data_IF_700694216521
#
_entry.id   IF_700694216521
#
_cell.length_a   1.000
_cell.length_b   1.000
_cell.length_c   1.000
_cell.angle_alpha   90.00
_cell.angle_beta   90.00
_cell.angle_gamma   90.00
#
_symmetry.space_group_name_H-M   'P 1'
#
loop_
_entity.id
_entity.type
_entity.pdbx_description
1 polymer ?
#
# COMPACT_ATOMS: atom_id res chain seq x y z
N UNK A 1 -24.01 -2.19 -16.80
CA UNK A 1 -23.18 -2.23 -15.93
C UNK A 1 -23.18 -3.18 -14.86
N UNK A 2 -22.08 -4.14 -14.70
CA UNK A 2 -21.80 -5.28 -14.13
C UNK A 2 -22.83 -4.95 -12.80
N UNK A 3 -23.09 -6.29 -12.13
CA UNK A 3 -23.61 -5.88 -10.35
C UNK A 3 -22.49 -5.78 -9.83
N UNK A 4 -21.36 -6.18 -9.76
CA UNK A 4 -19.77 -6.26 -9.23
C UNK A 4 -19.51 -4.47 -9.06
N UNK A 5 -19.78 -4.11 -10.78
CA UNK A 5 -19.26 -2.69 -10.55
C UNK A 5 -20.04 -1.42 -10.05
N UNK A 6 -21.64 -1.78 -9.80
CA UNK A 6 -22.40 -0.87 -9.59
C UNK A 6 -22.14 -1.21 -7.79
N UNK A 7 -21.95 -2.46 -7.29
CA UNK A 7 -22.11 -2.78 -5.54
C UNK A 7 -20.69 -1.93 -5.37
N UNK A 8 -19.35 -1.55 -5.89
CA UNK A 8 -18.25 -1.34 -5.61
C UNK A 8 -18.46 0.17 -6.11
N UNK A 9 -19.06 0.80 -6.78
CA UNK A 9 -19.30 2.29 -6.90
C UNK A 9 -19.93 2.89 -6.30
N UNK A 10 -20.93 2.67 -5.60
CA UNK A 10 -21.57 2.63 -4.35
C UNK A 10 -20.89 2.80 -2.89
N UNK A 11 -20.10 1.43 -2.92
CA UNK A 11 -19.17 1.38 -1.50
C UNK A 11 -18.08 2.38 -1.50
N UNK A 12 -17.42 3.34 -2.68
CA UNK A 12 -16.49 3.99 -2.91
C UNK A 12 -16.71 5.44 -1.54
N UNK A 13 -18.17 5.90 -1.73
CA UNK A 13 -18.06 6.85 -0.59
C UNK A 13 -18.60 6.84 0.54
N UNK A 14 -18.29 5.38 0.96
CA UNK A 14 -18.21 4.80 2.35
C UNK A 14 -16.96 4.88 2.78
N UNK A 15 -16.45 4.80 2.15
CA UNK A 15 -14.66 4.19 2.74
C UNK A 15 -14.16 4.87 3.83
N UNK A 16 -14.44 6.08 4.19
CA UNK A 16 -14.16 7.47 4.87
C UNK A 16 -14.65 6.72 6.32
N UNK A 17 -15.97 6.25 6.44
CA UNK A 17 -16.25 5.82 7.59
C UNK A 17 -15.94 4.49 8.10
N UNK A 18 -16.20 3.23 6.92
CA UNK A 18 -16.59 1.84 7.08
C UNK A 18 -15.19 1.29 6.34
N UNK A 19 -14.22 1.85 6.32
CA UNK A 19 -12.70 1.47 5.37
C UNK A 19 -12.79 0.86 4.63
N UNK A 20 -12.03 -0.36 4.12
CA UNK A 20 -11.91 -1.23 2.94
C UNK A 20 -12.58 -2.79 3.79
N UNK A 21 -13.17 -2.64 4.03
CA UNK A 21 -14.42 -3.74 4.78
C UNK A 21 -14.99 -4.26 3.82
N UNK A 22 -15.48 -5.74 4.23
CA UNK A 22 -16.51 -7.04 3.45
C UNK A 22 -17.95 -5.57 4.05
N UNK A 23 -18.16 -5.54 5.55
CA UNK A 23 -18.99 -4.58 5.76
C UNK A 23 -19.62 -3.67 4.77
N UNK A 24 -18.69 -2.78 4.32
CA UNK A 24 -18.74 -1.69 3.64
C UNK A 24 -19.44 -1.53 2.25
N UNK A 25 -18.96 -3.39 1.48
CA UNK A 25 -19.92 -3.90 0.35
C UNK A 25 -21.34 -4.05 1.02
N UNK A 26 -21.47 -4.80 2.38
CA UNK A 26 -22.94 -5.05 2.53
C UNK A 26 -24.11 -4.04 2.44
N UNK A 27 -22.79 -2.62 3.13
CA UNK A 27 -23.94 -1.55 3.10
C UNK A 27 -24.26 -0.91 1.72
N UNK A 28 -23.02 -0.75 1.23
CA UNK A 28 -23.34 -1.05 -0.08
C UNK A 28 -24.52 -1.34 -0.96
N UNK A 29 -24.90 -2.88 -0.75
CA UNK A 29 -25.91 -3.51 -1.55
C UNK A 29 -26.91 -3.28 -0.74
N UNK A 30 -27.06 -2.75 0.72
CA UNK A 30 -28.25 -2.37 1.04
C UNK A 30 -28.97 -1.07 0.34
N UNK A 31 -28.18 -0.39 -0.14
CA UNK A 31 -28.93 1.28 -0.34
C UNK A 31 -29.36 0.56 -1.90
N UNK A 32 -28.39 0.01 -2.31
CA UNK A 32 -28.57 -0.22 -3.98
C UNK A 32 -30.17 -0.72 -4.15
N UNK A 33 -30.94 -1.81 -2.95
CA UNK A 33 -31.95 -2.86 -3.10
C UNK A 33 -32.90 -1.11 -2.78
N UNK A 34 -32.53 -0.36 -1.75
CA UNK A 34 -33.54 0.66 -1.05
C UNK A 34 -34.02 1.58 -2.25
N UNK A 35 -33.01 1.72 -3.43
CA UNK A 35 -33.40 2.00 -5.12
C UNK A 35 -34.56 1.77 -5.59
N UNK A 36 -33.64 -0.02 -5.80
CA UNK A 36 -34.88 -0.41 -6.64
C UNK A 36 -36.25 -0.63 -5.99
N UNK A 37 -36.55 -1.02 -5.02
CA UNK A 37 -38.27 -1.19 -4.44
C UNK A 37 -38.88 0.20 -3.74
N UNK A 38 -39.20 0.90 -4.75
CA UNK A 38 -39.87 2.28 -4.32
C UNK A 38 -41.15 1.80 -3.87
N UNK A 39 -41.85 0.93 -3.92
CA UNK A 39 -43.09 1.22 -4.41
C UNK A 39 -44.35 0.01 -4.92
N UNK A 40 -43.92 -0.98 -3.81
CA UNK A 40 -44.77 -2.32 -3.41
C UNK A 40 -45.71 -1.37 -2.07
N UNK A 41 -47.03 -1.15 -2.47
CA UNK A 41 -48.14 -0.74 -1.51
C UNK A 41 -48.23 -1.92 -0.41
N UNK A 42 -48.00 -0.69 1.07
CA UNK A 42 -48.42 -1.23 2.02
C UNK A 42 -49.17 -2.39 1.94
N UNK A 43 -48.73 -3.83 2.25
CA UNK A 43 -49.66 -5.02 2.48
C UNK A 43 -49.25 -5.02 3.91
N UNK A 44 -50.12 -4.98 4.96
CA UNK A 44 -50.30 -5.15 6.43
C UNK A 44 -49.72 -6.55 6.91
N UNK A 45 -48.33 -6.45 6.58
CA UNK A 45 -47.79 -8.02 7.29
C UNK A 45 -47.05 -7.97 8.97
N UNK A 46 -47.95 -8.77 9.86
CA UNK A 46 -47.67 -8.83 11.08
C UNK A 46 -46.05 -8.64 11.65
N UNK A 47 -45.95 -8.98 12.50
CA UNK A 47 -44.83 -9.17 13.50
C UNK A 47 -43.62 -9.72 13.76
N UNK A 48 -42.89 -10.68 12.84
CA UNK A 48 -42.78 -11.81 12.38
C UNK A 48 -41.41 -11.11 11.96
N UNK A 49 -40.88 -9.65 11.80
CA UNK A 49 -39.62 -9.01 11.51
C UNK A 49 -38.46 -9.01 12.01
N UNK A 50 -38.20 -9.87 13.38
CA UNK A 50 -36.87 -10.11 13.80
C UNK A 50 -36.23 -11.39 12.74
N UNK A 51 -36.99 -12.49 12.01
CA UNK A 51 -36.44 -13.62 11.58
C UNK A 51 -35.70 -13.20 10.30
N UNK A 52 -36.84 -12.10 9.53
CA UNK A 52 -36.40 -11.94 7.97
C UNK A 52 -34.90 -10.83 7.79
N UNK A 53 -34.84 -10.32 9.30
CA UNK A 53 -33.22 -9.38 8.81
C UNK A 53 -32.13 -10.41 8.60
N UNK A 54 -32.03 -11.44 9.47
CA UNK A 54 -31.00 -11.89 9.66
C UNK A 54 -30.86 -12.92 8.16
N UNK A 55 -32.10 -13.45 7.64
CA UNK A 55 -32.16 -14.35 6.16
C UNK A 55 -31.70 -13.41 5.26
N UNK A 56 -32.01 -12.07 5.70
CA UNK A 56 -31.41 -10.83 4.77
C UNK A 56 -30.21 -10.82 4.61
N UNK A 57 -29.59 -11.04 5.89
CA UNK A 57 -28.41 -10.68 6.50
C UNK A 57 -27.35 -11.67 5.68
N UNK A 58 -27.77 -12.58 5.44
CA UNK A 58 -27.19 -14.24 5.23
C UNK A 58 -27.16 -14.07 3.31
N UNK A 59 -28.28 -13.73 3.04
CA UNK A 59 -28.77 -13.75 1.04
C UNK A 59 -27.39 -12.60 0.92
N UNK A 60 -27.28 -11.53 1.69
CA UNK A 60 -25.91 -10.48 1.43
C UNK A 60 -24.54 -11.05 1.10
N UNK A 61 -24.50 -11.79 2.39
CA UNK A 61 -22.98 -12.44 2.17
C UNK A 61 -22.74 -13.27 1.44
N UNK A 62 -23.50 -13.96 0.81
CA UNK A 62 -23.50 -15.11 -0.23
C UNK A 62 -23.52 -14.65 -1.08
N UNK A 63 -23.86 -13.51 -1.65
CA UNK A 63 -23.93 -12.58 -2.81
C UNK A 63 -22.58 -12.02 -2.81
N UNK A 64 -22.31 -11.33 -1.90
CA UNK A 64 -20.56 -11.40 -2.01
C UNK A 64 -19.60 -11.80 -2.12
N UNK A 65 -20.02 -13.09 -1.61
CA UNK A 65 -19.13 -14.18 -1.86
C UNK A 65 -19.01 -14.90 -2.96
N UNK A 66 -19.83 -14.89 -3.47
CA UNK A 66 -20.06 -15.16 -5.02
C UNK A 66 -19.93 -14.58 -6.11
N UNK A 67 -19.84 -12.90 -5.84
CA UNK A 67 -19.10 -12.01 -6.85
C UNK A 67 -17.42 -11.55 -6.30
N UNK A 68 -16.96 -11.59 -4.89
CA UNK A 68 -15.84 -11.30 -4.66
C UNK A 68 -14.75 -11.92 -4.32
N UNK A 69 -15.60 -13.28 -3.84
CA UNK A 69 -15.02 -14.89 -3.44
C UNK A 69 -15.10 -14.39 -2.10
N UNK A 70 -14.67 -15.87 -1.49
CA UNK A 70 -14.94 -16.45 0.00
C UNK A 70 -13.40 -15.57 1.04
N UNK A 71 -14.29 -15.09 2.24
CA UNK A 71 -13.19 -14.46 2.92
C UNK A 71 -13.28 -13.13 3.50
N UNK A 72 -12.50 -12.17 3.91
CA UNK A 72 -12.11 -11.17 4.02
C UNK A 72 -11.41 -10.71 3.35
N UNK A 73 -10.61 -11.14 2.50
CA UNK A 73 -9.23 -10.49 1.96
C UNK A 73 -9.45 -9.98 0.44
N UNK A 74 -10.26 -10.85 0.06
CA UNK A 74 -10.49 -10.78 -1.51
C UNK A 74 -11.75 -9.81 -1.88
N UNK A 75 -12.68 -9.56 -0.77
CA UNK A 75 -13.90 -8.38 -0.92
C UNK A 75 -13.20 -7.16 -0.77
N UNK A 76 -12.33 -7.17 0.12
CA UNK A 76 -11.44 -5.91 0.84
C UNK A 76 -10.38 -5.66 -0.82
N UNK A 77 -9.97 -6.13 -1.08
CA UNK A 77 -9.10 -6.16 -2.35
C UNK A 77 -9.75 -5.77 -3.47
N UNK A 78 -11.16 -6.32 -3.57
CA UNK A 78 -11.58 -6.03 -4.85
C UNK A 78 -12.06 -4.38 -4.75
N UNK A 79 -12.12 -3.96 -3.21
CA UNK A 79 -12.67 -2.36 -3.10
C UNK A 79 -11.26 -1.59 -3.21
N UNK A 80 -10.10 -2.22 -2.97
CA UNK A 80 -8.94 -1.18 -3.05
C UNK A 80 -8.89 -1.15 -4.40
N UNK A 81 -8.75 -2.35 -5.13
CA UNK A 81 -8.95 -1.68 -6.62
C UNK A 81 -9.35 -1.05 -7.43
N UNK A 82 -10.91 -0.66 -6.86
CA UNK A 82 -11.86 -0.51 -7.33
C UNK A 82 -11.34 1.26 -6.95
N UNK A 83 -11.41 1.49 -5.88
CA UNK A 83 -10.55 3.03 -5.39
C UNK A 83 -9.68 3.80 -6.18
N UNK A 84 -8.58 2.62 -6.90
CA UNK A 84 -7.35 2.96 -7.18
C UNK A 84 -7.91 3.15 -8.78
N UNK A 85 -8.58 2.31 -9.31
CA UNK A 85 -9.61 2.71 -10.64
C UNK A 85 -9.62 4.13 -10.85
N UNK A 86 -10.76 4.62 -9.68
CA UNK A 86 -11.53 5.53 -9.50
C UNK A 86 -10.43 7.03 -9.07
N UNK A 87 -9.45 6.53 -8.36
CA UNK A 87 -8.52 7.41 -8.22
C UNK A 87 -7.50 7.91 -9.49
N UNK A 88 -7.52 6.89 -10.54
CA UNK A 88 -6.78 7.24 -11.36
C UNK A 88 -7.86 8.44 -12.43
N UNK A 89 -9.09 8.28 -12.72
CA UNK A 89 -9.74 8.77 -13.57
C UNK A 89 -9.78 10.75 -12.75
N UNK A 90 -9.18 10.72 -11.24
CA UNK A 90 -9.26 12.28 -10.83
C UNK A 90 -7.76 12.71 -10.96
N UNK A 91 -6.98 11.68 -12.05
CA UNK A 91 -6.13 12.45 -12.27
C UNK A 91 -6.09 13.05 -13.84
N UNK A 92 -7.22 12.55 -14.54
CA UNK A 92 -7.97 13.00 -15.70
C UNK A 92 -8.62 14.17 -15.70
N UNK A 93 -9.49 14.18 -14.66
CA UNK A 93 -10.38 14.93 -14.34
C UNK A 93 -9.93 16.55 -14.43
N UNK A 94 -8.96 16.64 -14.63
CA UNK A 94 -8.47 18.29 -15.18
C UNK A 94 -8.31 18.78 -16.52
N UNK A 95 -8.44 20.13 -16.43
CA UNK A 95 -7.77 20.83 -17.49
C UNK A 95 -6.93 20.07 -18.51
N UNK A 96 -6.81 19.71 -19.58
CA UNK A 96 -5.87 19.47 -20.88
C UNK A 96 -4.78 20.10 -20.38
N UNK A 97 -4.18 21.03 -19.97
CA UNK A 97 -3.23 21.76 -19.93
C UNK A 97 -2.71 21.90 -18.05
N UNK A 98 -2.93 21.08 -17.48
CA UNK A 98 -2.96 20.75 -15.96
C UNK A 98 -1.12 19.92 -16.15
N UNK A 99 -0.49 20.52 -15.28
CA UNK A 99 0.99 20.02 -15.11
C UNK A 99 1.13 18.91 -14.77
N UNK A 100 2.03 17.97 -14.97
CA UNK A 100 2.27 16.51 -14.25
C UNK A 100 2.01 16.70 -12.60
N UNK A 101 2.69 17.71 -11.61
CA UNK A 101 2.45 17.93 -10.95
C UNK A 101 1.37 18.22 -10.32
N UNK A 102 0.08 18.96 -10.69
CA UNK A 102 -0.79 19.17 -10.52
C UNK A 102 -1.84 17.56 -10.63
N UNK A 103 -1.74 17.03 -12.14
CA UNK A 103 -2.52 15.58 -11.77
C UNK A 103 -1.85 14.97 -10.55
N UNK A 104 -0.85 14.97 -9.73
CA UNK A 104 -0.19 14.13 -9.09
C UNK A 104 -0.98 14.56 -7.72
N UNK A 105 -1.09 15.96 -7.70
CA UNK A 105 -1.47 16.46 -6.34
C UNK A 105 -3.10 16.28 -6.24
N UNK A 106 -4.05 16.43 -7.45
CA UNK A 106 -5.44 15.78 -7.46
C UNK A 106 -5.37 14.57 -6.87
N UNK A 107 -4.60 13.79 -7.40
CA UNK A 107 -4.49 12.12 -6.96
C UNK A 107 -4.22 11.98 -5.72
N UNK A 108 -3.51 12.58 -4.96
CA UNK A 108 -3.41 12.92 -3.41
C UNK A 108 -4.50 13.83 -2.72
N UNK A 109 -4.85 14.45 -3.18
CA UNK A 109 -5.92 14.65 -2.80
C UNK A 109 -7.35 13.39 -2.24
N UNK A 110 -7.36 12.67 -3.62
CA UNK A 110 -8.48 11.71 -4.06
C UNK A 110 -7.85 11.02 -2.58
N UNK A 111 -6.61 10.44 -2.66
CA UNK A 111 -6.43 9.59 -1.33
C UNK A 111 -6.51 10.13 0.31
N UNK A 112 -6.31 11.30 0.14
CA UNK A 112 -6.33 12.33 2.11
C UNK A 112 -7.66 12.04 1.99
N UNK A 113 -8.91 11.47 1.32
CA UNK A 113 -10.23 11.35 0.90
C UNK A 113 -10.71 10.22 2.10
N UNK A 114 -9.99 9.17 1.74
CA UNK A 114 -10.17 8.08 2.66
C UNK A 114 -9.43 7.49 4.09
N UNK A 115 -8.77 9.16 4.80
CA UNK A 115 -7.88 9.35 5.79
C UNK A 115 -7.09 7.92 6.48
N UNK A 116 -7.47 7.84 7.16
CA UNK A 116 -6.62 6.50 8.62
C UNK A 116 -6.68 5.00 7.60
N UNK A 117 -7.95 5.49 6.75
CA UNK A 117 -7.80 3.81 6.23
C UNK A 117 -7.42 3.37 5.28
N UNK A 118 -6.24 4.45 4.76
CA UNK A 118 -5.14 4.44 3.83
C UNK A 118 -4.06 3.11 4.27
N UNK A 119 -3.80 3.44 5.28
CA UNK A 119 -2.79 1.77 5.77
C UNK A 119 -3.58 0.44 5.36
N UNK A 120 -4.64 0.17 5.89
CA UNK A 120 -5.41 -1.03 5.83
C UNK A 120 -5.28 -0.90 3.84
N UNK A 121 -5.67 -0.06 3.32
CA UNK A 121 -5.80 0.20 2.04
C UNK A 121 -4.30 -0.70 1.59
N UNK A 122 -2.88 0.03 1.77
CA UNK A 122 -1.86 -0.54 2.01
C UNK A 122 -1.23 -2.33 2.64
N UNK A 123 -1.86 -2.46 3.40
CA UNK A 123 -1.51 -3.54 3.96
C UNK A 123 -2.34 -4.75 2.93
N UNK A 124 -3.46 -4.59 2.87
CA UNK A 124 -4.26 -5.52 1.44
C UNK A 124 -3.64 -5.48 0.41
N UNK A 125 -2.96 -3.86 0.11
CA UNK A 125 -2.11 -4.37 -1.53
C UNK A 125 -1.12 -5.31 -1.50
N UNK A 126 -0.17 -5.25 -0.06
CA UNK A 126 0.89 -6.04 0.70
C UNK A 126 0.60 -7.50 0.60
N UNK A 127 -1.07 -7.63 1.10
CA UNK A 127 -0.97 -9.01 1.25
C UNK A 127 -0.98 -9.94 -0.23
N UNK A 128 -0.60 -11.34 -0.08
CA UNK A 128 -0.76 -12.24 -1.06
C UNK A 128 -2.24 -12.90 -1.58
N UNK A 129 -2.67 -12.39 -2.64
CA UNK A 129 -4.29 -12.37 -3.42
C UNK A 129 -4.74 -13.94 -3.42
N UNK A 130 -3.80 -14.79 -3.01
CA UNK A 130 -3.65 -16.69 -2.87
C UNK A 130 -2.65 -16.93 -2.44
N UNK A 131 -2.46 -17.36 -1.35
CA UNK A 131 -1.20 -18.37 -0.95
C UNK A 131 -1.24 -19.69 -1.68
N UNK A 132 -0.78 -19.71 -3.03
CA UNK A 132 -0.68 -20.90 -3.38
C UNK A 132 0.48 -21.71 -2.62
N UNK A 133 0.26 -22.78 -1.85
CA UNK A 133 1.31 -23.44 -1.02
C UNK A 133 1.62 -24.11 -1.59
N UNK A 134 2.52 -23.70 -2.80
CA UNK A 134 4.00 -24.48 -3.51
C UNK A 134 4.60 -24.70 -2.71
N UNK A 135 4.96 -26.27 -2.85
CA UNK A 135 6.21 -26.41 -1.70
C UNK A 135 7.45 -26.13 -3.09
N UNK A 136 8.31 -25.49 -1.97
CA UNK A 136 9.55 -24.49 -2.70
C UNK A 136 10.48 -25.36 -2.43
N UNK A 137 11.51 -25.76 -3.59
CA UNK A 137 12.68 -26.98 -3.23
C UNK A 137 13.60 -26.17 -2.87
N UNK A 138 13.93 -26.29 -1.33
CA UNK A 138 14.91 -26.23 -0.73
C UNK A 138 16.16 -25.39 -1.53
N UNK A 139 16.71 -26.16 -2.43
CA UNK A 139 17.88 -25.58 -3.47
C UNK A 139 18.08 -24.31 -3.88
N UNK A 140 16.36 -23.49 -4.40
CA UNK A 140 16.35 -22.21 -4.37
C UNK A 140 16.72 -21.31 -3.95
N UNK A 141 16.71 -21.73 -2.02
CA UNK A 141 16.54 -20.83 -1.19
C UNK A 141 17.90 -20.54 -0.49
N UNK A 142 19.35 -21.63 -0.67
CA UNK A 142 20.57 -21.21 -0.75
C UNK A 142 21.44 -20.57 -1.71
N UNK A 143 20.73 -19.87 -2.47
CA UNK A 143 20.90 -19.05 -3.61
C UNK A 143 20.39 -17.48 -3.29
N UNK A 144 19.66 -17.31 -1.97
CA UNK A 144 19.00 -16.13 -1.96
C UNK A 144 19.97 -15.62 -1.27
N UNK A 145 20.05 -13.92 -1.42
CA UNK A 145 21.01 -13.14 -0.89
C UNK A 145 20.29 -12.57 0.89
N UNK A 146 21.16 -13.07 1.65
CA UNK A 146 20.59 -12.91 2.90
C UNK A 146 20.42 -11.14 2.92
N UNK A 147 19.12 -11.05 3.13
CA UNK A 147 18.66 -9.65 3.67
C UNK A 147 18.40 -9.84 4.70
N UNK A 148 19.37 -9.07 5.95
CA UNK A 148 19.74 -8.52 7.24
C UNK A 148 18.32 -7.80 7.60
N UNK A 149 16.65 -8.21 7.13
CA UNK A 149 15.35 -7.57 7.62
C UNK A 149 15.89 -6.47 9.44
N UNK A 150 15.54 -5.22 9.07
CA UNK A 150 15.67 -4.88 10.57
C UNK A 150 14.49 -5.48 11.63
N UNK A 151 15.10 -4.98 13.11
CA UNK A 151 14.11 -6.10 14.13
C UNK A 151 12.80 -5.55 13.95
N UNK A 152 11.94 -6.36 13.64
CA UNK A 152 10.66 -6.32 14.13
C UNK A 152 10.05 -5.06 15.06
N UNK A 153 9.66 -4.20 14.72
CA UNK A 153 9.16 -3.26 15.76
C UNK A 153 8.55 -4.28 16.79
N UNK A 154 8.78 -3.57 18.51
CA UNK A 154 8.61 -4.24 19.39
C UNK A 154 7.99 -2.97 20.02
N UNK A 155 6.78 -3.39 20.14
CA UNK A 155 5.56 -1.64 20.69
C UNK A 155 6.45 -1.40 22.06
N UNK A 156 6.18 -0.34 22.59
CA UNK A 156 6.54 0.18 23.84
C UNK A 156 5.74 -0.08 25.00
N UNK A 157 5.78 -1.29 25.79
CA UNK A 157 4.75 -1.75 26.44
C UNK A 157 5.14 -3.03 26.81
N UNK A 158 5.11 -4.00 26.29
CA UNK A 158 5.24 -5.67 26.33
C UNK A 158 6.75 -6.04 27.19
N UNK A 159 7.11 -5.06 28.11
CA UNK A 159 8.14 -5.55 28.98
C UNK A 159 7.10 -6.83 29.72
N UNK A 160 7.47 -7.75 29.40
CA UNK A 160 6.95 -8.80 30.01
C UNK A 160 8.08 -9.16 30.94
N UNK A 161 7.59 -8.26 32.05
CA UNK A 161 8.32 -9.12 33.88
C UNK A 161 8.22 -10.22 33.70
N UNK A 162 8.89 -11.42 33.55
CA UNK A 162 9.15 -12.32 33.68
C UNK A 162 10.38 -12.16 35.04
N UNK A 163 9.36 -12.28 36.37
CA UNK A 163 10.37 -12.36 37.67
C UNK A 163 10.42 -14.24 37.58
N UNK A 164 11.55 -14.35 36.78
CA UNK A 164 12.49 -15.47 37.40
C UNK A 164 13.04 -15.11 38.60
N UNK A 165 13.05 -15.78 39.53
CA UNK A 165 14.13 -15.58 41.16
C UNK A 165 15.41 -15.91 40.67
N UNK A 166 16.44 -15.56 40.98
CA UNK A 166 17.86 -15.74 41.45
C UNK A 166 17.62 -16.59 42.32
N UNK A 167 18.54 -17.42 41.52
CA UNK A 167 19.18 -18.25 42.34
C UNK A 167 20.82 -18.11 41.98
N UNK A 168 21.98 -17.77 43.27
CA UNK A 168 23.23 -17.58 42.72
C UNK A 168 24.19 -18.80 42.20
N UNK A 169 24.59 -19.15 41.28
CA UNK A 169 25.95 -19.88 40.92
C UNK A 169 27.08 -19.62 41.20
N UNK A 170 27.97 -20.44 42.06
CA UNK A 170 29.20 -19.96 42.93
C UNK A 170 30.02 -19.85 41.55
N UNK A 171 31.18 -18.80 42.06
CA UNK A 171 32.79 -18.50 41.58
C UNK A 171 33.48 -19.56 40.82
N UNK A 172 33.48 -19.74 39.28
CA UNK A 172 34.69 -20.67 39.27
C UNK A 172 35.35 -19.98 37.77
N UNK A 173 36.22 -19.40 37.99
CA UNK A 173 37.91 -19.38 37.33
C UNK A 173 37.21 -19.68 35.57
N UNK A 174 37.35 -17.93 35.00
CA UNK A 174 38.06 -17.36 34.14
C UNK A 174 39.27 -18.54 33.25
N UNK A 175 38.67 -18.77 32.10
CA UNK A 175 39.54 -18.97 30.68
C UNK A 175 39.16 -18.66 29.52
N UNK A 176 39.62 -18.06 28.66
CA UNK A 176 38.82 -17.37 26.89
C UNK A 176 38.54 -18.56 26.33
N UNK A 177 37.76 -18.40 26.06
CA UNK A 177 37.87 -18.96 24.14
C UNK A 177 36.57 -17.94 23.98
N UNK A 178 36.91 -17.28 22.65
CA UNK A 178 35.98 -16.01 22.16
C UNK A 178 35.24 -16.96 21.40
N UNK A 179 33.69 -16.09 21.95
CA UNK A 179 32.26 -16.58 21.73
C UNK A 179 32.21 -16.92 20.12
N UNK A 180 32.04 -17.75 19.71
CA UNK A 180 31.18 -18.33 18.56
C UNK A 180 29.58 -17.99 19.07
N UNK A 181 28.98 -16.96 18.38
CA UNK A 181 28.40 -16.43 18.30
C UNK A 181 27.36 -16.78 17.49
N UNK A 182 27.35 -18.23 18.44
CA UNK A 182 25.26 -18.66 18.30
C UNK A 182 24.53 -18.15 17.44
N UNK A 183 24.42 -17.50 16.17
CA UNK A 183 23.97 -16.90 15.50
C UNK A 183 22.72 -17.99 15.13
N UNK A 184 22.05 -18.33 15.95
CA UNK A 184 21.03 -19.53 15.49
C UNK A 184 20.08 -18.46 14.87
N UNK A 185 20.06 -18.51 13.38
CA UNK A 185 19.50 -17.45 12.43
C UNK A 185 17.99 -17.66 12.77
N UNK A 186 17.51 -16.38 12.81
CA UNK A 186 15.78 -16.41 12.78
C UNK A 186 15.11 -17.41 11.76
N UNK A 187 15.83 -17.51 10.78
CA UNK A 187 15.27 -18.94 9.85
C UNK A 187 14.82 -20.01 10.65
N UNK A 188 16.47 -20.49 11.35
CA UNK A 188 16.66 -21.85 12.27
C UNK A 188 15.26 -21.57 13.27
N UNK A 189 15.18 -20.63 13.61
CA UNK A 189 13.64 -20.73 14.94
C UNK A 189 12.59 -20.36 14.57
N UNK A 190 12.42 -19.90 13.36
CA UNK A 190 11.22 -19.64 12.07
C UNK A 190 11.29 -21.01 11.82
N UNK A 191 12.23 -21.75 11.21
CA UNK A 191 11.89 -22.93 10.64
C UNK A 191 11.67 -24.17 11.52
N UNK A 192 11.84 -24.32 13.02
CA UNK A 192 11.81 -25.43 14.16
C UNK A 192 10.51 -24.94 14.64
N UNK A 193 9.81 -23.61 14.52
CA UNK A 193 8.61 -23.22 15.42
C UNK A 193 7.72 -23.83 13.88
N UNK A 194 7.89 -23.71 12.79
CA UNK A 194 7.03 -24.12 11.43
C UNK A 194 7.02 -25.51 10.87
N UNK A 195 7.88 -25.71 11.33
CA UNK A 195 7.79 -27.51 10.87
C UNK A 195 8.32 -27.27 9.69
N UNK A 196 9.28 -27.05 9.11
CA UNK A 196 10.18 -26.86 7.85
C UNK A 196 8.80 -26.15 7.03
N UNK A 197 8.31 -25.84 7.27
CA UNK A 197 7.32 -24.53 6.24
C UNK A 197 7.65 -23.37 6.78
N UNK A 198 8.47 -23.16 6.06
CA UNK A 198 9.27 -21.55 6.14
C UNK A 198 7.67 -20.58 5.46
N UNK A 199 6.99 -20.11 6.21
CA UNK A 199 6.18 -18.93 6.15
C UNK A 199 7.02 -17.98 5.18
N UNK A 200 7.07 -18.09 4.26
CA UNK A 200 7.29 -17.14 3.10
C UNK A 200 5.83 -16.06 3.38
N UNK A 201 6.55 -14.97 3.93
CA UNK A 201 5.44 -14.16 4.19
C UNK A 201 6.12 -13.20 3.14
N UNK A 202 4.93 -13.61 2.15
CA UNK A 202 5.16 -13.21 0.84
C UNK A 202 4.34 -11.80 0.93
N UNK A 203 4.90 -10.97 1.85
CA UNK A 203 4.83 -9.85 1.89
C UNK A 203 5.28 -9.52 0.37
N UNK A 204 3.92 -8.95 -1.22
CA UNK A 204 4.67 -8.13 -1.96
C UNK A 204 4.83 -7.22 -1.39
N UNK A 205 6.73 -6.58 -1.05
CA UNK A 205 6.59 -5.25 -0.76
C UNK A 205 6.10 -4.33 -1.76
N UNK A 206 6.18 -5.09 -3.16
CA UNK A 206 5.55 -4.32 -4.58
C UNK A 206 4.22 -4.32 -4.28
N UNK A 207 3.28 -4.33 -3.81
CA UNK A 207 2.13 -3.96 -3.65
C UNK A 207 1.55 -2.64 -3.50
N UNK A 208 2.78 -1.61 -2.38
CA UNK A 208 2.70 -0.37 -2.49
C UNK A 208 2.98 0.29 -3.74
N UNK A 209 4.18 -0.14 -4.24
CA UNK A 209 5.45 -0.09 -4.96
C UNK A 209 4.31 0.00 -6.67
N UNK A 210 3.76 -0.91 -6.59
CA UNK A 210 2.59 -1.22 -8.25
C UNK A 210 1.78 -0.14 -8.35
N UNK A 211 0.72 -0.05 -7.10
CA UNK A 211 0.02 1.20 -6.80
C UNK A 211 0.35 2.44 -7.19
N UNK A 212 2.09 2.71 -6.81
CA UNK A 212 2.36 4.51 -7.19
C UNK A 212 3.04 4.03 -8.61
N UNK A 213 3.66 2.76 -9.27
CA UNK A 213 3.65 2.69 -10.31
C UNK A 213 2.45 2.82 -11.30
N UNK A 214 1.73 3.04 -11.03
CA UNK A 214 0.13 2.29 -12.32
C UNK A 214 -0.26 4.32 -11.97
N UNK A 215 -0.24 4.85 -10.98
CA UNK A 215 0.11 6.13 -10.98
C UNK A 215 0.41 6.85 -11.84
N UNK A 216 2.03 7.08 -11.44
CA UNK A 216 3.27 7.35 -12.34
C UNK A 216 2.95 7.34 -13.73
N UNK A 217 2.82 5.81 -14.39
CA UNK A 217 2.22 5.37 -15.67
C UNK A 217 1.70 6.03 -16.09
N UNK A 218 0.27 6.32 -15.48
CA UNK A 218 -0.57 7.22 -16.23
C UNK A 218 -0.80 8.38 -16.26
N UNK A 219 -0.09 8.97 -14.71
CA UNK A 219 0.25 10.36 -15.31
C UNK A 219 1.12 10.96 -16.42
N UNK A 220 1.96 9.97 -16.86
CA UNK A 220 3.27 10.12 -17.59
C UNK A 220 2.76 10.00 -19.24
N UNK A 221 1.62 8.74 -18.99
CA UNK A 221 0.80 8.58 -20.75
C UNK A 221 0.47 9.95 -20.85
N UNK A 222 -0.76 10.64 -19.94
CA UNK A 222 -1.15 11.96 -20.21
C UNK A 222 -0.09 13.07 -20.40
N UNK A 223 0.66 12.79 -20.10
CA UNK A 223 1.90 14.14 -20.67
C UNK A 223 2.64 13.94 -21.54
N UNK A 224 2.70 12.45 -22.05
CA UNK A 224 3.36 12.34 -23.30
C UNK A 224 2.44 12.57 -24.42
N UNK A 225 1.32 11.92 -24.46
CA UNK A 225 0.00 12.20 -25.31
C UNK A 225 -0.09 13.98 -25.93
N UNK A 226 0.01 14.47 -24.75
CA UNK A 226 0.12 16.35 -24.54
C UNK A 226 1.57 17.01 -25.25
N UNK A 227 2.17 16.53 -24.93
CA UNK A 227 3.49 16.85 -25.19
C UNK A 227 4.08 16.80 -26.92
N UNK A 228 3.32 15.83 -27.44
CA UNK A 228 3.34 15.12 -28.69
C UNK A 228 4.79 14.33 -28.99
N UNK A 229 4.68 13.17 -29.40
CA UNK A 229 5.92 12.16 -29.07
C UNK A 229 7.16 12.89 -28.45
N UNK A 230 7.45 12.86 -27.42
CA UNK A 230 9.14 13.04 -27.04
C UNK A 230 10.00 11.96 -27.86
N UNK A 231 10.21 12.09 -28.64
CA UNK A 231 11.42 10.91 -29.43
C UNK A 231 12.87 11.23 -28.46
N UNK A 232 12.76 9.78 -28.11
CA UNK A 232 14.02 9.42 -27.14
C UNK A 232 15.14 9.71 -27.47
N UNK A 233 16.03 9.74 -26.57
CA UNK A 233 17.86 10.28 -26.76
C UNK A 233 18.18 9.26 -28.48
N UNK A 234 17.92 7.94 -29.17
CA UNK A 234 18.15 7.43 -29.87
C UNK A 234 16.76 7.73 -31.41
N UNK A 235 16.42 8.40 -31.24
CA UNK A 235 14.95 8.68 -31.96
C UNK A 235 13.54 7.60 -32.38
N UNK A 236 13.77 6.68 -31.11
CA UNK A 236 13.10 5.72 -30.62
C UNK A 236 11.97 6.44 -30.18
N UNK A 237 10.48 6.07 -30.52
CA UNK A 237 9.37 6.28 -30.00
C UNK A 237 9.58 5.82 -28.43
N UNK A 238 9.51 7.32 -27.43
CA UNK A 238 9.51 7.25 -25.87
C UNK A 238 9.55 5.31 -25.52
N UNK A 239 10.07 4.36 -25.54
CA UNK A 239 9.40 3.62 -25.46
C UNK A 239 10.49 2.42 -24.50
N UNK A 240 9.77 1.78 -23.63
CA UNK A 240 11.02 0.78 -23.12
C UNK A 240 12.51 0.65 -22.87
N UNK A 241 12.96 1.80 -23.23
CA UNK A 241 14.67 1.99 -22.65
C UNK A 241 14.81 2.54 -21.65
N UNK A 242 15.84 1.75 -21.05
CA UNK A 242 16.21 2.52 -19.61
C UNK A 242 15.51 3.77 -18.94
N UNK A 243 15.67 4.95 -19.61
CA UNK A 243 15.13 6.43 -19.56
C UNK A 243 13.38 6.08 -18.85
N UNK A 244 12.44 5.37 -19.81
CA UNK A 244 11.67 5.05 -19.61
C UNK A 244 10.91 4.67 -17.98
N UNK A 245 11.96 3.56 -17.68
CA UNK A 245 11.54 2.88 -16.36
C UNK A 245 11.88 3.54 -15.23
N UNK A 246 13.47 4.33 -15.16
CA UNK A 246 13.86 5.04 -14.37
C UNK A 246 12.76 6.49 -14.35
N UNK A 247 12.01 7.03 -15.00
CA UNK A 247 11.57 8.22 -15.00
C UNK A 247 10.33 7.57 -14.51
N UNK A 248 9.69 6.65 -14.82
CA UNK A 248 8.31 5.89 -13.62
C UNK A 248 8.59 5.52 -12.16
N UNK A 249 9.90 5.18 -11.92
CA UNK A 249 10.39 4.59 -10.67
C UNK A 249 10.44 5.74 -10.06
N UNK A 250 10.92 7.00 -10.54
CA UNK A 250 11.71 8.10 -9.88
C UNK A 250 10.19 9.03 -9.44
N UNK A 251 9.14 8.87 -10.36
CA UNK A 251 7.82 9.48 -9.79
C UNK A 251 6.90 8.67 -8.96
N UNK A 252 6.82 7.39 -9.00
CA UNK A 252 6.03 6.74 -8.47
C UNK A 252 6.56 6.38 -6.87
N UNK A 253 7.91 6.33 -6.92
CA UNK A 253 8.48 6.71 -5.30
C UNK A 253 8.67 8.12 -4.45
N UNK A 254 8.56 9.49 -5.82
CA UNK A 254 8.24 10.87 -5.24
C UNK A 254 6.34 10.99 -4.51
N UNK A 255 5.66 10.01 -5.59
CA UNK A 255 4.63 10.19 -4.88
C UNK A 255 4.39 8.97 -3.90
N UNK A 256 4.95 7.82 -3.66
CA UNK A 256 4.62 7.00 -2.44
C UNK A 256 5.77 8.14 -1.13
N UNK A 257 6.44 8.62 -1.56
CA UNK A 257 6.85 10.08 -0.43
C UNK A 257 5.85 10.84 0.03
N UNK A 258 5.41 11.28 -0.66
CA UNK A 258 4.36 12.37 -0.46
C UNK A 258 3.64 11.86 0.43
N UNK A 259 2.53 10.76 -0.62
CA UNK A 259 1.50 10.13 0.65
C UNK A 259 1.98 9.26 1.75
N UNK A 260 3.05 8.96 1.92
CA UNK A 260 3.39 8.77 3.50
C UNK A 260 3.48 9.51 4.53
N UNK A 261 3.28 11.24 4.12
CA UNK A 261 3.00 11.98 4.81
C UNK A 261 1.62 12.27 5.21
N UNK A 262 0.75 11.50 4.23
CA UNK A 262 -0.89 11.66 4.90
C UNK A 262 -1.31 10.25 6.08
N UNK A 263 0.14 9.33 6.02
CA UNK A 263 0.03 8.17 6.97
C UNK A 263 0.45 8.54 8.38
N UNK A 264 0.99 9.47 8.86
CA UNK A 264 1.67 10.24 9.98
C UNK A 264 0.67 10.23 10.62
N UNK A 265 1.30 9.97 12.25
CA UNK A 265 0.13 9.85 13.51
C UNK A 265 0.24 11.18 13.66
N UNK A 266 -0.81 11.73 13.87
CA UNK A 266 -0.92 13.04 14.41
C UNK A 266 -0.42 13.00 15.50
N UNK A 267 0.65 13.70 16.07
CA UNK A 267 0.94 14.29 17.72
C UNK A 267 -0.29 14.52 18.46
N UNK A 268 -0.37 14.02 19.66
CA UNK A 268 -1.75 13.60 20.20
C UNK A 268 -2.08 15.22 20.74
N UNK A 269 -1.84 16.29 19.71
CA UNK A 269 -2.66 17.57 20.41
C UNK A 269 -3.87 17.57 19.86
N UNK A 270 -4.99 17.71 20.89
CA UNK A 270 -6.54 17.71 20.83
C UNK A 270 -6.94 19.22 20.17
N UNK A 271 -6.72 18.98 18.70
CA UNK A 271 -7.06 20.03 18.20
C UNK A 271 -8.03 19.30 17.18
N UNK A 272 -9.01 20.29 16.24
CA UNK A 272 -9.77 20.01 15.10
C UNK A 272 -10.22 19.34 14.06
N UNK A 273 -10.83 18.90 13.37
CA UNK A 273 -11.04 19.03 11.98
C UNK A 273 -10.00 19.82 10.64
N UNK A 274 -9.50 21.19 11.39
CA UNK A 274 -8.76 21.57 10.47
C UNK A 274 -7.51 20.40 9.95
N UNK A 275 -7.32 19.64 11.28
CA UNK A 275 -6.31 18.82 10.83
C UNK A 275 -5.52 18.03 9.53
N UNK A 276 -7.03 17.75 9.34
CA UNK A 276 -6.97 16.61 7.83
C UNK A 276 -6.16 17.79 6.42
N UNK A 277 -6.84 18.99 6.76
CA UNK A 277 -5.91 19.73 5.49
C UNK A 277 -4.02 20.20 6.06
N UNK A 278 -4.19 19.90 7.24
CA UNK A 278 -2.63 19.86 7.72
C UNK A 278 -1.89 18.62 7.21
N UNK A 279 -2.37 17.86 7.01
CA UNK A 279 -1.05 16.36 6.09
C UNK A 279 -1.24 16.63 4.76
N UNK A 280 -2.32 16.74 4.67
CA UNK A 280 -2.56 17.12 2.73
C UNK A 280 -1.65 18.25 2.56
N UNK A 281 -1.60 19.46 2.87
CA UNK A 281 -0.56 20.06 2.25
C UNK A 281 0.72 19.76 2.73
N UNK A 282 0.80 19.22 3.89
CA UNK A 282 2.82 18.77 3.80
C UNK A 282 2.75 17.45 2.77
N UNK A 283 1.65 16.83 2.23
CA UNK A 283 2.08 15.97 1.57
C UNK A 283 2.13 16.63 -0.06
N UNK A 284 1.59 17.39 -0.03
CA UNK A 284 1.69 18.28 -1.55
C UNK A 284 3.08 18.72 -1.36
N UNK A 285 3.33 19.55 -0.33
CA UNK A 285 4.79 20.24 -0.30
C UNK A 285 5.89 19.21 -0.54
N UNK A 286 5.77 18.17 0.27
CA UNK A 286 6.89 17.01 -0.06
C UNK A 286 6.57 16.21 -1.76
N UNK A 287 5.53 16.26 -2.02
CA UNK A 287 5.52 15.51 -3.75
C UNK A 287 5.93 17.06 -4.81
N UNK A 288 5.75 18.34 -4.06
CA UNK A 288 6.54 19.54 -5.51
C UNK A 288 7.84 19.48 -5.03
N UNK A 289 8.40 18.87 -3.96
CA UNK A 289 9.81 19.04 -3.35
C UNK A 289 10.91 17.57 -3.80
N UNK A 290 9.96 16.38 -4.31
CA UNK A 290 10.50 15.48 -4.61
C UNK A 290 10.36 15.46 -6.35
N UNK A 291 9.85 16.20 -6.88
CA UNK A 291 9.26 16.30 -8.74
C UNK A 291 9.90 17.02 -8.76
N UNK A 292 10.81 18.02 -8.08
CA UNK A 292 12.03 19.09 -8.66
C UNK A 292 12.96 18.82 -8.35
N UNK A 293 13.07 17.69 -7.52
CA UNK A 293 14.54 16.98 -7.38
C UNK A 293 14.32 15.88 -8.55
N UNK A 294 13.42 15.05 -8.57
CA UNK A 294 13.68 14.50 -9.93
C UNK A 294 13.60 15.22 -11.34
N UNK A 295 12.93 16.32 -11.91
CA UNK A 295 13.69 17.07 -13.31
C UNK A 295 14.73 17.66 -13.08
N UNK A 296 15.18 18.01 -11.65
CA UNK A 296 16.88 18.46 -11.77
C UNK A 296 17.92 17.15 -11.68
N UNK A 297 17.75 15.98 -11.59
CA UNK A 297 18.48 14.71 -11.68
C UNK A 297 18.17 14.34 -13.05
N UNK A 298 16.74 14.39 -14.13
CA UNK A 298 17.00 14.09 -15.21
C UNK A 298 17.24 15.06 -15.70
N UNK A 299 17.37 16.22 -16.25
CA UNK A 299 18.32 17.24 -16.65
C UNK A 299 19.57 16.49 -16.22
N UNK A 300 20.61 15.74 -15.37
CA UNK A 300 21.45 15.63 -15.16
C UNK A 300 22.07 14.28 -16.44
N UNK A 301 21.26 13.68 -15.69
CA UNK A 301 20.85 12.05 -17.10
C UNK A 301 21.07 13.00 -18.40
N UNK A 302 20.15 13.77 -18.68
CA UNK A 302 20.03 14.32 -20.28
C UNK A 302 21.41 15.05 -20.57
N UNK A 303 22.02 15.57 -19.62
CA UNK A 303 23.20 16.07 -20.21
C UNK A 303 24.51 15.62 -19.96
N UNK A 304 24.44 14.26 -18.98
CA UNK A 304 25.45 13.42 -19.28
C UNK A 304 25.69 12.25 -20.40
N UNK A 305 26.08 12.55 -21.31
CA UNK A 305 26.65 11.45 -22.45
C UNK A 305 27.10 10.01 -21.61
N UNK A 306 27.34 10.11 -20.39
CA UNK A 306 27.73 9.36 -19.62
C UNK A 306 26.58 8.84 -18.15
N UNK A 307 25.62 8.89 -18.04
CA UNK A 307 24.13 9.01 -17.41
C UNK A 307 24.24 7.63 -16.67
N UNK A 308 24.67 6.46 -17.24
CA UNK A 308 24.67 5.33 -16.89
C UNK A 308 25.17 4.90 -15.43
N UNK A 309 26.28 5.96 -15.37
CA UNK A 309 27.02 5.37 -13.80
C UNK A 309 26.29 6.10 -12.74
N UNK A 310 25.32 7.50 -13.11
CA UNK A 310 24.78 8.50 -11.75
C UNK A 310 23.46 7.70 -11.21
N UNK A 311 22.61 6.63 -11.93
CA UNK A 311 21.43 6.20 -11.69
C UNK A 311 21.83 5.41 -9.99
N UNK A 312 22.49 4.71 -10.51
CA UNK A 312 23.20 4.26 -9.33
C UNK A 312 23.40 4.77 -7.60
N UNK A 313 23.82 6.04 -8.24
CA UNK A 313 23.89 6.99 -7.19
C UNK A 313 22.66 7.65 -6.25
N UNK A 314 21.69 8.08 -7.27
CA UNK A 314 20.09 8.05 -7.51
C UNK A 314 19.50 7.27 -6.21
N UNK A 315 19.49 5.73 -6.72
CA UNK A 315 18.93 5.05 -6.28
C UNK A 315 19.41 4.91 -4.79
N UNK A 316 20.92 4.79 -4.34
CA UNK A 316 21.13 5.22 -3.27
C UNK A 316 20.81 5.88 -2.33
N UNK A 317 20.87 7.25 -2.87
CA UNK A 317 20.31 8.39 -1.97
C UNK A 317 18.79 8.18 -1.82
N UNK A 318 17.67 7.69 -2.85
CA UNK A 318 16.53 7.24 -2.31
C UNK A 318 16.23 6.06 -1.63
N UNK A 319 17.08 5.17 -1.36
CA UNK A 319 17.53 4.11 -0.47
C UNK A 319 17.74 4.55 1.04
N UNK A 320 18.70 5.03 0.73
CA UNK A 320 19.30 5.52 1.95
C UNK A 320 18.42 6.94 3.16
N UNK A 321 17.67 7.25 2.31
CA UNK A 321 16.45 8.31 2.50
C UNK A 321 15.00 7.81 2.69
N UNK A 322 14.81 6.71 2.40
CA UNK A 322 14.06 5.53 2.83
C UNK A 322 14.44 4.81 4.35
N UNK A 323 15.54 4.29 3.95
CA UNK A 323 16.02 3.69 5.71
C UNK A 323 16.13 4.32 6.92
N UNK A 324 16.51 5.82 6.28
CA UNK A 324 16.55 6.34 7.77
C UNK A 324 15.43 6.45 8.03
N UNK A 325 14.60 6.55 6.70
CA UNK A 325 13.09 7.44 7.27
C UNK A 325 11.98 6.34 7.80
N UNK A 326 12.59 4.67 7.71
CA UNK A 326 11.90 3.91 8.21
C UNK A 326 12.77 3.65 9.68
N UNK A 327 13.88 3.68 9.81
CA UNK A 327 14.78 3.55 10.80
C UNK A 327 13.96 4.87 11.92
N UNK A 328 13.95 5.96 11.55
CA UNK A 328 13.45 7.37 12.59
C UNK A 328 12.19 7.17 13.00
N UNK A 329 11.49 5.83 12.10
CA UNK A 329 9.62 5.42 12.57
C UNK A 329 9.47 4.53 13.65
N UNK A 330 10.89 3.10 13.52
CA UNK A 330 10.78 2.54 14.21
C UNK A 330 10.24 0.96 13.33
N UNK A 331 9.89 1.53 12.14
CA UNK A 331 9.65 -0.03 11.27
C UNK A 331 10.85 -0.70 10.86
#
# INVERSE_FOLDING_TARGET
MSLKTTILQYALPLLPKYSFTRDTLSLALQQIRSVEQPLAPSRAVSRDFAHTSQLDSIGRENIIDTLFGTGTTSPAKALVESWQVEGLKSVDSGHDRASLTERLERRLEYSSGVGEHLVEAYALLSAPGSTPSVPVPRSVLDHLPRFDFPPLYQPPGTASTSSHARLDPPATSRVGAASEWDSITLLDKLESLTGGRIPFLRFNPLGPLGYAWDIADHALRIDETRSGQTRGMMNEPTGAGPEWYTSRMSIALAYLAAESQLLQPQASHPVAIEDAAHHLSAAKRALRTHLKRYDGAREIVQSSESGLKDVGSMLEFFGRGMIGLLRSRGL
#
